data_IF_209964953126
#
_entry.id   IF_209964953126
#
_cell.length_a   1.000
_cell.length_b   1.000
_cell.length_c   1.000
_cell.angle_alpha   90.00
_cell.angle_beta   90.00
_cell.angle_gamma   90.00
#
_symmetry.space_group_name_H-M   'P 1'
#
loop_
_entity.id
_entity.type
_entity.pdbx_description
1 polymer ?
#
# COMPACT_ATOMS: atom_id res chain seq x y z
N UNK A 1 20.88 -35.86 -32.76
CA UNK A 1 19.90 -35.71 -32.26
C UNK A 1 20.85 -34.78 -30.63
N UNK A 2 21.79 -34.58 -30.84
CA UNK A 2 22.29 -33.42 -29.30
C UNK A 2 22.03 -31.89 -30.04
N UNK A 3 22.29 -31.42 -31.25
CA UNK A 3 22.01 -30.35 -31.41
C UNK A 3 20.34 -30.23 -31.21
N UNK A 4 19.43 -30.80 -31.09
CA UNK A 4 17.93 -30.57 -31.32
C UNK A 4 17.80 -30.22 -29.55
N UNK A 5 18.38 -30.71 -29.21
CA UNK A 5 17.73 -30.97 -27.11
C UNK A 5 18.38 -29.22 -26.90
N UNK A 6 20.08 -28.95 -27.48
CA UNK A 6 20.55 -27.52 -27.11
C UNK A 6 19.60 -26.22 -27.36
N UNK A 7 18.86 -26.51 -28.80
CA UNK A 7 17.52 -25.12 -28.98
C UNK A 7 16.43 -25.70 -27.79
N UNK A 8 16.51 -26.44 -27.56
CA UNK A 8 14.58 -26.49 -27.14
C UNK A 8 15.33 -26.08 -25.35
N UNK A 9 16.39 -26.04 -25.02
CA UNK A 9 17.01 -25.71 -23.60
C UNK A 9 17.07 -24.45 -23.99
N UNK A 10 17.44 -23.56 -24.84
CA UNK A 10 17.95 -21.63 -25.03
C UNK A 10 16.27 -21.15 -25.43
N UNK A 11 15.17 -21.81 -25.81
CA UNK A 11 13.65 -21.36 -26.02
C UNK A 11 13.14 -21.37 -24.66
N UNK A 12 13.44 -22.74 -23.61
CA UNK A 12 12.62 -22.79 -22.33
C UNK A 12 13.31 -21.65 -21.44
N UNK A 13 14.44 -21.17 -21.71
CA UNK A 13 15.11 -19.70 -20.85
C UNK A 13 14.69 -18.34 -20.94
N UNK A 14 14.70 -18.47 -22.77
CA UNK A 14 14.53 -16.84 -23.13
C UNK A 14 12.79 -17.34 -22.34
N UNK A 15 12.07 -18.56 -22.67
CA UNK A 15 10.32 -17.90 -22.27
C UNK A 15 10.65 -17.63 -20.61
N UNK A 16 11.13 -18.35 -20.08
CA UNK A 16 10.94 -18.13 -18.63
C UNK A 16 11.94 -16.49 -18.48
N UNK A 17 12.26 -15.89 -18.49
CA UNK A 17 12.88 -14.92 -18.80
C UNK A 17 11.84 -14.29 -18.82
N UNK A 18 10.78 -14.20 -19.75
CA UNK A 18 9.58 -13.37 -20.19
C UNK A 18 8.93 -13.27 -19.29
N UNK A 19 8.48 -14.25 -18.64
CA UNK A 19 7.74 -14.87 -17.34
C UNK A 19 8.00 -13.84 -16.14
N UNK A 20 9.45 -13.39 -16.31
CA UNK A 20 9.95 -12.44 -14.99
C UNK A 20 9.46 -11.10 -14.76
N UNK A 21 9.64 -10.55 -16.04
CA UNK A 21 9.14 -8.95 -16.49
C UNK A 21 7.57 -9.07 -15.25
N UNK A 22 7.61 -8.84 -14.70
CA UNK A 22 6.35 -8.39 -13.98
C UNK A 22 5.56 -7.25 -14.55
N UNK A 23 4.81 -7.31 -15.09
CA UNK A 23 4.02 -6.49 -15.75
C UNK A 23 3.37 -5.32 -15.28
N UNK A 24 4.21 -4.21 -15.04
CA UNK A 24 4.03 -2.23 -14.82
C UNK A 24 2.60 -1.87 -14.96
N UNK A 25 1.69 -1.76 -14.66
CA UNK A 25 0.42 -1.22 -15.34
C UNK A 25 0.67 0.21 -14.85
N UNK A 26 0.78 0.77 -16.26
CA UNK A 26 1.07 2.43 -16.35
C UNK A 26 -0.29 3.09 -15.93
N UNK A 27 -0.49 4.07 -15.70
CA UNK A 27 -2.42 4.71 -15.29
C UNK A 27 -2.05 6.41 -15.77
N UNK A 28 -2.95 6.86 -16.32
CA UNK A 28 -3.15 8.47 -16.81
C UNK A 28 -3.20 9.31 -15.30
N UNK A 29 -2.63 9.98 -14.70
CA UNK A 29 -2.53 11.17 -13.70
C UNK A 29 -4.15 10.87 -13.80
N UNK A 30 -4.56 11.38 -14.61
CA UNK A 30 -6.61 11.74 -14.26
C UNK A 30 -7.27 10.67 -13.51
N UNK A 31 -6.86 9.09 -14.16
CA UNK A 31 -7.46 7.99 -13.56
C UNK A 31 -6.49 6.98 -12.18
N UNK A 32 -5.08 7.51 -12.05
CA UNK A 32 -3.88 7.05 -10.98
C UNK A 32 -4.63 6.90 -9.80
N UNK A 33 -5.30 7.88 -9.20
CA UNK A 33 -5.84 8.08 -7.82
C UNK A 33 -6.57 7.14 -7.59
N UNK A 34 -7.95 7.12 -8.50
CA UNK A 34 -9.06 5.98 -8.48
C UNK A 34 -8.84 4.39 -8.40
N UNK A 35 -8.01 4.66 -9.96
CA UNK A 35 -7.94 3.76 -9.68
C UNK A 35 -6.69 2.64 -8.85
N UNK A 36 -5.41 3.22 -8.20
CA UNK A 36 -4.82 2.94 -6.99
C UNK A 36 -5.51 2.67 -5.71
N UNK A 37 -6.55 3.58 -5.02
CA UNK A 37 -7.23 3.25 -4.18
C UNK A 37 -7.94 2.20 -4.47
N UNK A 38 -8.79 1.71 -5.41
CA UNK A 38 -9.92 0.47 -5.52
C UNK A 38 -8.56 -0.48 -5.57
N UNK A 39 -7.33 -0.47 -6.07
CA UNK A 39 -6.65 -1.72 -6.07
C UNK A 39 -5.56 -1.93 -5.29
N UNK A 40 -5.42 -0.96 -4.66
CA UNK A 40 -4.22 -1.37 -3.26
C UNK A 40 -4.91 -1.09 -2.04
N UNK A 41 -5.98 -0.52 -1.88
CA UNK A 41 -6.95 -0.73 -0.18
C UNK A 41 -6.83 -1.86 0.14
N UNK A 42 -6.88 -2.79 1.13
CA UNK A 42 -6.66 -3.71 1.64
C UNK A 42 -7.58 -3.21 3.02
N UNK A 43 -8.80 -4.45 2.91
CA UNK A 43 -10.20 -3.95 4.06
C UNK A 43 -9.66 -4.97 5.47
N UNK A 44 -9.99 -4.96 6.65
CA UNK A 44 -9.87 -5.98 7.49
C UNK A 44 -10.98 -5.75 9.00
N UNK A 45 -12.21 -6.99 8.87
CA UNK A 45 -13.46 -6.51 9.39
C UNK A 45 -12.70 -7.04 10.91
N UNK A 46 -13.13 -6.11 12.15
CA UNK A 46 -12.59 -6.60 13.28
C UNK A 46 -13.97 -6.12 14.37
N UNK A 47 -14.41 -6.60 15.45
CA UNK A 47 -15.84 -6.38 16.28
C UNK A 47 -16.45 -5.47 15.56
N UNK A 48 -17.12 -5.88 14.18
CA UNK A 48 -18.09 -5.09 13.61
C UNK A 48 -17.85 -3.57 13.14
N UNK A 49 -16.53 -3.38 13.48
CA UNK A 49 -15.61 -2.06 12.28
C UNK A 49 -15.09 -2.77 11.34
N UNK A 50 -15.29 -2.27 10.11
CA UNK A 50 -14.38 -2.34 8.49
C UNK A 50 -13.14 -1.26 9.05
N UNK A 51 -12.00 -1.68 9.18
CA UNK A 51 -10.98 -0.87 8.72
C UNK A 51 -10.42 -1.40 7.38
N UNK A 52 -9.73 -0.08 7.21
CA UNK A 52 -9.13 -0.25 5.92
C UNK A 52 -7.68 0.50 5.68
N UNK A 53 -6.52 -0.19 5.01
CA UNK A 53 -5.12 0.64 4.96
C UNK A 53 -4.47 0.63 3.33
N UNK A 54 -4.30 1.47 2.98
CA UNK A 54 -3.45 1.83 1.90
C UNK A 54 -1.78 2.34 2.48
N UNK A 55 -1.37 1.53 1.57
CA UNK A 55 0.40 2.16 1.52
C UNK A 55 0.52 2.80 0.35
N UNK A 56 0.97 3.72 0.34
CA UNK A 56 1.27 5.03 -0.17
C UNK A 56 2.90 4.91 -1.24
N UNK A 57 2.59 4.79 -3.05
CA UNK A 57 3.97 5.01 -3.43
C UNK A 57 3.83 7.07 -3.50
N UNK A 58 5.53 6.78 -4.25
CA UNK A 58 5.83 7.94 -4.46
C UNK A 58 4.81 8.62 -5.41
N UNK A 59 4.89 7.71 -6.57
CA UNK A 59 3.69 8.17 -7.91
C UNK A 59 2.20 8.38 -7.09
N UNK A 60 2.04 7.53 -6.03
CA UNK A 60 0.50 8.09 -5.77
C UNK A 60 0.86 9.67 -5.28
N UNK A 61 1.47 9.70 -4.27
CA UNK A 61 1.75 11.11 -3.60
C UNK A 61 1.92 12.30 -4.60
N UNK A 62 2.65 12.09 -5.60
CA UNK A 62 2.78 12.77 -6.67
C UNK A 62 1.93 12.93 -7.35
N UNK A 63 0.67 12.26 -7.48
CA UNK A 63 -0.67 12.43 -8.31
C UNK A 63 -1.80 13.08 -7.66
N UNK A 64 -1.39 12.62 -6.62
CA UNK A 64 -2.57 13.64 -5.52
C UNK A 64 -2.47 14.59 -4.79
N UNK A 65 -0.50 15.08 -4.34
CA UNK A 65 -0.20 16.00 -3.86
C UNK A 65 0.80 16.89 -4.52
N UNK A 66 1.26 16.67 -5.39
CA UNK A 66 2.14 16.64 -6.27
C UNK A 66 3.80 16.79 -5.83
N UNK A 67 3.77 16.46 -4.55
CA UNK A 67 4.74 16.09 -3.91
C UNK A 67 5.35 14.54 -3.32
N UNK A 68 5.88 14.09 -3.86
CA UNK A 68 5.97 12.67 -3.25
C UNK A 68 7.28 12.61 -2.11
N UNK A 69 7.44 11.39 -0.97
CA UNK A 69 8.15 11.53 -0.13
C UNK A 69 9.89 11.48 0.15
N UNK A 70 10.29 12.40 0.06
CA UNK A 70 11.72 11.75 -0.41
C UNK A 70 12.73 10.95 0.60
N UNK A 71 12.11 10.12 1.68
CA UNK A 71 12.25 8.65 2.14
C UNK A 71 11.13 8.09 2.94
N UNK A 72 11.12 7.06 3.42
CA UNK A 72 10.24 6.36 4.35
C UNK A 72 9.13 5.90 3.62
N UNK A 73 8.01 5.44 4.86
CA UNK A 73 6.60 4.90 3.85
C UNK A 73 5.50 5.70 4.73
N UNK A 74 4.29 6.15 3.69
CA UNK A 74 2.98 6.87 4.23
C UNK A 74 1.85 5.55 4.26
N UNK A 75 0.99 5.64 5.33
CA UNK A 75 0.37 4.47 5.19
C UNK A 75 -0.78 5.35 5.32
N UNK A 76 -2.38 5.10 4.81
CA UNK A 76 -3.60 5.93 5.30
C UNK A 76 -3.92 4.63 5.35
N UNK A 77 -5.09 5.14 7.45
CA UNK A 77 -5.91 4.04 7.54
C UNK A 77 -6.99 4.60 8.02
N UNK A 78 -7.82 3.78 7.96
CA UNK A 78 -9.15 4.19 8.59
C UNK A 78 -10.11 3.08 8.70
N UNK A 79 -11.12 3.73 9.32
CA UNK A 79 -11.97 3.18 9.79
C UNK A 79 -13.83 3.24 9.28
N UNK A 80 -14.84 2.39 9.19
CA UNK A 80 -16.11 2.45 9.07
C UNK A 80 -16.98 1.77 9.64
N UNK A 81 -18.20 1.81 10.44
CA UNK A 81 -18.78 3.03 10.23
C UNK A 81 -18.12 4.24 11.39
N UNK A 82 -18.17 5.44 11.08
CA UNK A 82 -17.04 6.46 11.90
C UNK A 82 -17.51 6.13 13.50
N UNK A 83 -16.78 5.94 14.13
CA UNK A 83 -16.25 5.24 15.45
C UNK A 83 -15.54 6.12 16.40
N UNK A 84 -15.57 7.60 16.54
CA UNK A 84 -14.22 8.25 16.56
C UNK A 84 -12.52 7.30 17.08
N UNK A 85 -11.91 6.93 16.08
CA UNK A 85 -10.99 6.21 15.80
C UNK A 85 -9.92 6.90 16.91
N UNK A 86 -9.48 5.78 17.76
CA UNK A 86 -8.10 6.59 18.39
C UNK A 86 -7.51 5.12 18.53
N UNK A 87 -6.08 5.13 18.27
CA UNK A 87 -4.90 4.16 19.12
C UNK A 87 -3.92 4.76 19.47
N UNK A 88 -3.40 3.98 20.40
CA UNK A 88 -2.08 4.34 21.39
C UNK A 88 -0.59 4.81 20.06
N UNK A 89 -0.44 3.64 19.37
CA UNK A 89 0.57 3.55 18.46
C UNK A 89 0.50 2.44 17.33
N UNK A 90 1.21 2.62 16.72
CA UNK A 90 1.27 1.80 15.13
C UNK A 90 2.49 1.21 14.65
N UNK A 91 2.71 0.10 14.29
CA UNK A 91 3.75 -0.44 13.98
C UNK A 91 3.56 -1.40 12.08
N UNK A 92 4.71 -0.73 11.63
CA UNK A 92 4.91 -1.28 10.45
C UNK A 92 5.89 -2.85 10.75
N UNK A 93 5.35 -3.57 10.46
CA UNK A 93 5.94 -4.82 10.31
C UNK A 93 5.93 -6.11 9.18
N UNK A 94 7.61 -6.01 9.01
CA UNK A 94 8.19 -6.30 7.58
C UNK A 94 8.36 -7.76 8.07
N UNK A 95 9.30 -8.62 7.25
CA UNK A 95 9.66 -10.15 7.52
C UNK A 95 10.14 -10.32 8.68
N UNK A 96 11.65 -9.59 8.41
CA UNK A 96 12.50 -9.32 9.98
C UNK A 96 12.51 -8.15 10.58
N UNK A 97 11.81 -6.72 9.84
CA UNK A 97 12.28 -5.34 10.61
C UNK A 97 10.66 -5.00 10.91
N UNK A 98 10.82 -4.19 12.02
CA UNK A 98 9.74 -3.27 12.65
C UNK A 98 9.53 -2.11 12.79
N UNK A 99 9.09 -1.27 12.16
CA UNK A 99 9.18 0.55 12.69
C UNK A 99 7.97 0.74 13.19
N UNK A 100 8.00 1.52 13.94
CA UNK A 100 6.87 2.37 14.69
C UNK A 100 6.81 3.35 13.67
N UNK A 101 5.44 3.80 13.96
CA UNK A 101 4.89 5.03 13.29
C UNK A 101 5.78 6.22 14.39
N UNK A 102 6.33 7.30 13.56
CA UNK A 102 6.88 8.34 13.87
C UNK A 102 5.92 9.83 14.06
N UNK A 103 5.46 9.70 12.69
CA UNK A 103 3.95 10.62 13.03
C UNK A 103 2.51 9.92 12.34
N UNK A 104 1.73 10.47 13.45
CA UNK A 104 0.42 10.25 13.20
C UNK A 104 -0.34 11.85 13.24
N UNK A 105 -0.90 11.64 11.68
CA UNK A 105 -1.97 12.75 11.65
C UNK A 105 -3.42 12.50 11.24
N UNK A 106 -4.00 12.87 11.90
CA UNK A 106 -5.86 12.97 11.49
C UNK A 106 -5.90 13.52 10.25
N UNK A 107 -6.67 12.98 9.53
CA UNK A 107 -7.10 13.86 8.19
C UNK A 107 -8.64 14.14 8.38
N UNK A 108 -9.05 15.10 8.08
CA UNK A 108 -10.37 15.57 7.87
C UNK A 108 -10.69 15.38 6.64
N UNK A 109 -11.97 14.55 6.49
CA UNK A 109 -12.12 14.22 4.74
C UNK A 109 -13.45 14.67 4.91
N UNK A 110 -14.10 15.71 3.83
CA UNK A 110 -14.93 16.41 3.56
C UNK A 110 -15.97 15.67 2.96
N UNK A 111 -15.49 14.44 2.24
CA UNK A 111 -15.95 13.67 0.93
C UNK A 111 -16.01 12.51 0.79
N UNK A 112 -15.61 12.33 1.92
CA UNK A 112 -15.78 10.73 2.70
C UNK A 112 -16.97 10.30 3.33
N UNK A 113 -18.09 11.25 3.93
CA UNK A 113 -18.99 11.34 4.91
C UNK A 113 -18.64 10.07 5.64
N UNK A 114 -18.03 9.80 7.03
CA UNK A 114 -18.45 9.09 8.00
C UNK A 114 -16.86 7.89 7.76
N UNK A 115 -15.82 8.13 7.90
CA UNK A 115 -14.55 7.61 7.87
C UNK A 115 -13.89 8.84 8.67
N UNK A 116 -13.22 8.01 10.23
CA UNK A 116 -11.89 8.61 10.70
C UNK A 116 -10.47 7.90 9.87
N UNK A 117 -9.71 8.68 9.37
CA UNK A 117 -9.08 8.57 8.95
C UNK A 117 -7.58 9.06 9.11
N UNK A 118 -6.11 8.39 9.28
CA UNK A 118 -5.25 9.12 9.40
C UNK A 118 -4.02 8.29 8.50
N UNK A 119 -3.41 9.47 8.34
CA UNK A 119 -1.74 8.96 7.68
C UNK A 119 -0.96 8.74 8.66
N UNK A 120 -0.18 7.44 8.56
CA UNK A 120 1.12 7.45 9.34
C UNK A 120 2.01 7.42 8.59
N UNK A 121 3.01 8.07 9.03
CA UNK A 121 4.58 8.12 8.58
C UNK A 121 5.60 7.38 8.85
N UNK A 122 6.46 6.29 8.64
CA UNK A 122 7.41 5.23 8.77
C UNK A 122 8.91 5.90 8.13
N UNK A 123 9.90 5.63 8.92
CA UNK A 123 11.10 6.03 8.65
C UNK A 123 11.64 4.95 7.14
N UNK A 124 11.01 3.85 7.56
CA UNK A 124 11.67 3.15 6.41
C UNK A 124 10.46 2.48 5.71
N UNK A 125 10.65 1.90 4.61
CA UNK A 125 9.82 1.64 3.47
C UNK A 125 9.93 -0.19 3.49
N UNK A 126 8.58 -0.68 3.97
CA UNK A 126 8.68 -2.56 3.92
C UNK A 126 8.24 -3.09 3.21
N UNK A 127 8.40 -3.78 2.16
CA UNK A 127 8.01 -4.57 1.52
C UNK A 127 6.84 -5.71 2.20
N UNK A 128 5.87 -6.18 1.66
CA UNK A 128 5.14 -7.43 2.05
C UNK A 128 4.63 -7.00 3.53
N UNK A 129 4.83 -5.33 4.36
CA UNK A 129 3.96 -5.36 5.45
C UNK A 129 2.82 -5.90 5.90
N UNK A 130 3.09 -5.76 7.49
CA UNK A 130 1.49 -5.22 7.82
C UNK A 130 1.82 -4.41 8.89
N UNK A 131 0.25 -3.69 9.52
CA UNK A 131 -0.34 -2.44 9.63
C UNK A 131 -0.17 -2.96 11.36
N UNK A 132 0.36 -2.73 12.04
CA UNK A 132 -0.15 -3.06 13.36
C UNK A 132 -0.61 -1.82 14.06
N UNK A 133 -2.25 -1.56 14.50
CA UNK A 133 -2.45 -0.72 14.76
C UNK A 133 -2.68 -1.22 16.30
N UNK A 134 -2.12 -0.09 17.71
CA UNK A 134 -1.80 -1.16 19.11
C UNK A 134 -3.27 -0.07 19.82
N UNK A 135 -4.16 -0.79 21.18
CA UNK A 135 -4.54 0.09 21.72
C UNK A 135 -5.86 0.58 21.22
N UNK A 136 -6.94 -0.39 19.59
CA UNK A 136 -7.53 0.32 19.02
C UNK A 136 -9.12 0.75 20.40
N UNK A 137 -9.22 2.13 19.96
CA UNK A 137 -10.21 2.37 21.32
C UNK A 137 -11.79 1.38 20.95
N UNK A 138 -12.69 1.54 22.11
CA UNK A 138 -13.80 0.93 22.41
C UNK A 138 -13.59 -0.66 22.62
N UNK A 139 -12.39 -0.99 22.86
CA UNK A 139 -12.25 -2.40 23.30
C UNK A 139 -11.91 -3.12 22.78
N UNK A 140 -11.60 -2.77 21.04
CA UNK A 140 -10.89 -3.69 20.17
C UNK A 140 -9.74 -4.47 20.53
N UNK A 141 -8.99 -3.55 20.96
CA UNK A 141 -7.64 -4.01 21.14
C UNK A 141 -6.71 -3.71 20.03
N UNK A 142 -5.93 -4.67 19.49
CA UNK A 142 -4.61 -4.50 18.56
C UNK A 142 -5.52 -5.34 17.09
N UNK A 143 -5.23 -4.44 16.14
CA UNK A 143 -5.50 -4.43 14.77
C UNK A 143 -4.35 -4.46 13.97
N UNK A 144 -4.02 -5.73 13.04
CA UNK A 144 -3.40 -6.23 12.32
C UNK A 144 -4.19 -6.28 10.71
N UNK A 145 -3.43 -5.52 9.97
CA UNK A 145 -4.00 -4.94 8.41
C UNK A 145 -2.69 -5.28 7.24
N UNK A 146 -3.34 -6.44 6.61
CA UNK A 146 -1.95 -6.84 5.39
C UNK A 146 -1.99 -5.75 4.37
N UNK A 147 -0.81 -5.41 3.89
CA UNK A 147 -0.35 -3.98 3.22
C UNK A 147 -0.34 -5.06 1.39
N UNK A 148 -1.24 -4.44 0.72
CA UNK A 148 -1.07 -4.75 -0.68
C UNK A 148 0.72 -4.09 -1.64
N UNK A 149 1.18 -4.85 -1.89
CA UNK A 149 2.08 -4.05 -2.63
C UNK A 149 1.68 -3.76 -4.23
N UNK A 150 1.88 -2.44 -4.39
CA UNK A 150 1.16 -1.85 -5.28
C UNK A 150 2.14 -1.38 -6.25
N UNK A 151 3.50 -1.67 -5.93
CA UNK A 151 4.96 -0.79 -6.53
C UNK A 151 4.67 -1.16 -7.99
N UNK A 152 4.29 -2.18 -8.35
CA UNK A 152 3.72 -2.16 -10.23
C UNK A 152 2.56 -1.47 -10.34
N UNK A 153 1.88 -0.64 -9.85
CA UNK A 153 1.19 0.56 -10.47
C UNK A 153 1.55 1.62 -10.61
N UNK A 154 1.74 2.22 -11.92
CA UNK A 154 3.10 3.19 -12.00
C UNK A 154 2.12 4.69 -12.31
N UNK A 155 2.31 5.71 -12.17
CA UNK A 155 1.90 6.87 -12.60
C UNK A 155 2.40 7.31 -14.07
N UNK A 156 1.70 6.99 -15.56
CA UNK A 156 1.98 7.27 -16.62
C UNK A 156 2.83 9.21 -17.07
N UNK A 157 4.07 9.01 -16.96
CA UNK A 157 4.76 10.56 -17.06
C UNK A 157 3.87 10.28 -18.38
N UNK A 158 3.41 11.85 -18.39
CA UNK A 158 3.63 12.47 -19.99
C UNK A 158 5.18 12.72 -20.24
N UNK A 159 5.42 12.31 -21.55
CA UNK A 159 6.81 12.92 -21.86
C UNK A 159 5.76 14.32 -22.42
N UNK A 160 6.59 15.20 -22.21
CA UNK A 160 6.90 16.61 -22.97
C UNK A 160 8.02 16.46 -24.23
#
# INVERSE_FOLDING_TARGET
MARFILKFRCYLTLFALFLLWGCSVEIPKEDFVAYYDKKCKTEKEQSGINFFAIALTPDYEKAKWDVPLDSGMRVVVGATPRSDLSFETAFLMGKRDTAEVIVKRKMQTFELGSADMFVLSFADRMDGARLRLKNVSHGIGNVEIELKDCRNVRLKENKQ
#
